data_IF_652411013118
#
_entry.id   IF_652411013118
#
_cell.length_a   1.000
_cell.length_b   1.000
_cell.length_c   1.000
_cell.angle_alpha   90.00
_cell.angle_beta   90.00
_cell.angle_gamma   90.00
#
_symmetry.space_group_name_H-M   'P 1'
#
loop_
_entity.id
_entity.type
_entity.pdbx_description
1 polymer ?
#
# COMPACT_ATOMS: atom_id res chain seq x y z
N UNK A 1 9.88 -2.80 -34.44
CA UNK A 1 8.30 -2.89 -33.34
C UNK A 1 8.42 -3.38 -32.08
N UNK A 2 8.85 -4.65 -32.05
CA UNK A 2 8.70 -5.53 -31.05
C UNK A 2 9.30 -4.80 -29.71
N UNK A 3 11.09 -4.22 -30.04
CA UNK A 3 11.63 -3.57 -29.34
C UNK A 3 10.84 -2.06 -28.37
N UNK A 4 10.34 -1.32 -29.21
CA UNK A 4 9.65 -0.21 -28.93
C UNK A 4 8.41 -0.18 -27.96
N UNK A 5 7.68 -1.83 -28.42
CA UNK A 5 6.89 -1.85 -27.19
C UNK A 5 7.75 -2.26 -25.77
N UNK A 6 8.52 -2.92 -26.31
CA UNK A 6 9.27 -3.71 -24.97
C UNK A 6 9.86 -2.58 -23.85
N UNK A 7 10.12 -1.49 -24.38
CA UNK A 7 10.70 -0.24 -23.64
C UNK A 7 9.68 0.72 -23.03
N UNK A 8 8.30 0.70 -24.04
CA UNK A 8 7.31 1.75 -23.56
C UNK A 8 6.91 0.78 -22.72
N UNK A 9 6.46 -0.54 -22.50
CA UNK A 9 5.94 -0.98 -21.20
C UNK A 9 7.19 -0.92 -20.16
N UNK A 10 8.66 -1.22 -20.24
CA UNK A 10 9.47 -0.91 -19.07
C UNK A 10 9.06 0.81 -18.12
N UNK A 11 8.96 1.63 -19.11
CA UNK A 11 8.43 2.62 -18.67
C UNK A 11 7.45 2.92 -18.05
N UNK A 12 6.46 2.36 -18.28
CA UNK A 12 5.04 2.22 -18.29
C UNK A 12 5.52 1.75 -16.30
N UNK A 13 6.28 0.38 -16.53
CA UNK A 13 6.01 -0.27 -14.99
C UNK A 13 6.79 0.80 -13.69
N UNK A 14 7.63 1.48 -14.76
CA UNK A 14 8.23 2.28 -13.74
C UNK A 14 7.66 3.61 -13.34
N UNK A 15 6.66 3.74 -13.97
CA UNK A 15 6.13 5.07 -13.98
C UNK A 15 4.87 4.88 -12.60
N UNK A 16 4.08 3.30 -13.13
CA UNK A 16 3.06 3.07 -11.74
C UNK A 16 4.33 2.97 -10.73
N UNK A 17 5.35 2.49 -10.50
CA UNK A 17 6.19 2.05 -8.96
C UNK A 17 5.95 3.73 -8.63
N UNK A 18 7.01 4.71 -9.32
CA UNK A 18 6.81 5.64 -9.06
C UNK A 18 6.10 6.21 -8.24
N UNK A 19 4.76 6.23 -8.38
CA UNK A 19 3.64 6.71 -8.40
C UNK A 19 3.17 5.80 -6.61
N UNK A 20 2.87 4.64 -7.24
CA UNK A 20 2.67 4.08 -5.80
C UNK A 20 3.34 3.77 -4.82
N UNK A 21 4.37 4.40 -4.85
CA UNK A 21 5.32 4.38 -4.25
C UNK A 21 5.66 5.83 -3.47
N UNK A 22 5.26 7.08 -4.05
CA UNK A 22 5.40 8.48 -4.00
C UNK A 22 4.95 8.95 -2.69
N UNK A 23 4.14 8.69 -2.17
CA UNK A 23 3.62 9.34 -0.64
C UNK A 23 2.92 7.84 -0.11
N UNK A 24 3.06 8.58 1.35
CA UNK A 24 2.68 6.92 2.62
C UNK A 24 1.41 6.56 2.08
N UNK A 25 0.15 7.52 1.97
CA UNK A 25 -1.12 7.48 1.73
C UNK A 25 -1.34 6.21 0.45
N UNK A 26 -0.75 6.56 -0.72
CA UNK A 26 -0.71 6.13 -2.26
C UNK A 26 -0.08 4.44 -1.88
N UNK A 27 1.21 4.05 -1.16
CA UNK A 27 1.68 3.34 -0.74
C UNK A 27 0.91 2.20 0.21
N UNK A 28 0.64 2.78 1.10
CA UNK A 28 -0.55 2.22 2.05
C UNK A 28 -2.20 1.62 1.24
N UNK A 29 -2.24 2.38 0.65
CA UNK A 29 -3.74 1.96 -0.05
C UNK A 29 -3.28 1.02 -1.29
N UNK A 30 -2.13 1.16 -2.16
CA UNK A 30 -1.82 0.15 -2.99
C UNK A 30 -1.35 -1.48 -2.61
N UNK A 31 -0.61 -1.19 -0.88
CA UNK A 31 -0.64 -2.75 -0.38
C UNK A 31 -1.87 -3.19 -0.03
N UNK A 32 -3.05 -2.11 0.61
CA UNK A 32 -4.66 -3.09 0.59
C UNK A 32 -5.32 -3.01 -0.57
N UNK A 33 -4.65 -2.33 -1.84
CA UNK A 33 -5.44 -3.45 -2.93
C UNK A 33 -5.37 -4.27 -3.05
N UNK A 34 -3.99 -5.21 -2.77
CA UNK A 34 -3.41 -6.50 -3.21
C UNK A 34 -4.54 -7.49 -2.46
N UNK A 35 -4.99 -7.06 -1.24
CA UNK A 35 -5.83 -8.05 -0.60
C UNK A 35 -7.67 -7.47 -0.75
N UNK A 36 -7.89 -6.43 -1.04
CA UNK A 36 -9.20 -5.74 -1.18
C UNK A 36 -9.20 -4.75 -1.77
N UNK A 37 -9.50 -4.64 -2.75
CA UNK A 37 -9.66 -3.87 -3.84
C UNK A 37 -10.56 -2.28 -3.80
N UNK A 38 -11.47 -3.23 -3.35
CA UNK A 38 -12.70 -2.12 -2.94
C UNK A 38 -12.25 -1.20 -1.70
N UNK A 39 -11.89 -1.79 -0.66
CA UNK A 39 -11.35 -1.15 0.48
C UNK A 39 -10.04 -0.24 0.64
N UNK A 40 -9.57 -0.48 -0.68
CA UNK A 40 -8.67 0.63 -0.71
C UNK A 40 -8.69 1.65 -1.27
N UNK A 41 -9.57 1.66 -2.19
CA UNK A 41 -10.93 2.96 -2.06
C UNK A 41 -11.53 3.80 -1.44
N UNK A 42 -11.97 3.20 -0.27
CA UNK A 42 -13.14 3.48 0.44
C UNK A 42 -12.68 3.84 2.57
N UNK A 43 -11.87 3.18 2.73
CA UNK A 43 -11.08 3.10 3.77
C UNK A 43 -10.82 4.32 4.32
N UNK A 44 -10.87 4.62 5.80
CA UNK A 44 -10.44 5.47 6.53
C UNK A 44 -9.37 4.98 7.33
N UNK A 45 -8.61 5.30 7.96
CA UNK A 45 -7.67 4.78 8.86
C UNK A 45 -6.44 6.19 9.49
N UNK A 46 -6.44 5.98 10.75
CA UNK A 46 -5.20 6.90 11.14
C UNK A 46 -4.16 6.50 11.52
N UNK A 47 -3.20 7.35 12.01
CA UNK A 47 -1.86 7.30 12.21
C UNK A 47 -1.58 7.03 13.90
N UNK A 48 -1.31 5.57 14.10
CA UNK A 48 -1.14 5.27 15.10
C UNK A 48 0.35 5.70 15.61
N UNK A 49 1.42 5.42 15.22
CA UNK A 49 2.84 5.72 15.41
C UNK A 49 3.23 6.43 14.20
N UNK A 50 4.61 7.13 14.35
CA UNK A 50 5.59 7.49 13.44
C UNK A 50 7.11 7.48 13.78
N UNK A 51 7.42 6.87 13.05
CA UNK A 51 8.84 6.81 13.18
C UNK A 51 9.76 7.05 12.34
N UNK A 52 11.27 7.09 12.28
CA UNK A 52 12.06 7.62 11.04
C UNK A 52 12.16 6.95 9.83
N UNK A 53 11.94 5.25 9.98
CA UNK A 53 11.83 5.05 9.22
C UNK A 53 10.66 4.14 8.75
N UNK A 54 9.96 4.11 9.40
CA UNK A 54 7.95 3.84 9.37
C UNK A 54 7.11 4.60 9.75
N UNK A 55 5.86 4.14 9.01
CA UNK A 55 4.45 4.82 10.23
C UNK A 55 3.34 3.96 10.31
N UNK A 56 2.94 2.87 11.42
CA UNK A 56 2.21 2.52 11.49
C UNK A 56 0.57 3.00 11.96
N UNK A 57 0.15 2.32 10.66
CA UNK A 57 -1.59 2.86 10.30
C UNK A 57 -2.71 1.99 11.28
N UNK A 58 -4.10 2.05 11.35
CA UNK A 58 -5.31 1.33 11.75
C UNK A 58 -6.25 1.85 11.10
N UNK A 59 -6.91 0.81 10.23
CA UNK A 59 -7.79 0.97 9.31
C UNK A 59 -8.88 1.03 10.09
N UNK A 60 -9.93 2.38 10.45
CA UNK A 60 -10.55 2.37 11.14
C UNK A 60 -11.91 1.70 10.19
N UNK A 61 -12.23 2.37 8.88
CA UNK A 61 -13.78 1.96 8.33
C UNK A 61 -13.41 1.60 6.94
N UNK A 62 -14.01 0.47 6.74
CA UNK A 62 -13.98 -0.24 5.49
C UNK A 62 -12.57 -1.20 5.51
N UNK A 63 -12.62 -1.76 6.53
CA UNK A 63 -11.30 -2.94 6.96
C UNK A 63 -11.14 -3.81 5.69
N UNK A 64 -10.13 -4.07 5.31
CA UNK A 64 -9.67 -4.99 4.37
C UNK A 64 -10.00 -6.45 4.90
N UNK A 65 -10.80 -7.74 4.34
CA UNK A 65 -10.48 -8.63 4.66
C UNK A 65 -9.27 -9.50 3.97
N UNK A 66 -8.72 -10.76 4.69
CA UNK A 66 -7.94 -11.54 4.21
C UNK A 66 -8.97 -13.02 3.06
N UNK A 67 -8.88 -12.80 2.56
CA UNK A 67 -9.20 -13.68 1.50
C UNK A 67 -9.74 -15.57 2.17
N UNK A 68 -8.52 -16.15 2.12
CA UNK A 68 -8.37 -16.97 2.87
C UNK A 68 -8.82 -17.32 4.15
N UNK A 69 -8.63 -16.33 5.10
CA UNK A 69 -9.15 -17.09 6.64
C UNK A 69 -10.52 -15.89 6.79
N UNK A 70 -10.62 -14.88 6.21
CA UNK A 70 -11.56 -13.95 6.55
C UNK A 70 -11.64 -12.76 7.31
N UNK A 71 -10.72 -12.81 7.80
CA UNK A 71 -10.20 -11.88 9.19
C UNK A 71 -9.84 -10.59 8.88
N UNK A 72 -10.15 -9.78 9.30
CA UNK A 72 -9.86 -7.97 9.48
C UNK A 72 -8.68 -7.96 8.81
N UNK A 73 -7.88 -6.92 8.50
CA UNK A 73 -6.61 -6.56 8.22
C UNK A 73 -6.52 -4.94 8.94
N UNK A 74 -6.20 -4.71 10.38
CA UNK A 74 -6.59 -3.52 10.92
C UNK A 74 -5.24 -2.97 10.47
N UNK A 75 -3.92 -3.59 11.39
CA UNK A 75 -2.81 -2.80 11.20
C UNK A 75 -1.79 -2.97 9.63
N UNK A 76 -1.38 -2.00 9.78
CA UNK A 76 -0.91 -1.47 8.57
C UNK A 76 0.25 -0.90 8.23
N UNK A 77 1.71 -1.18 8.09
CA UNK A 77 3.09 -0.59 8.06
C UNK A 77 3.61 0.31 6.84
N UNK A 78 3.89 1.39 6.93
CA UNK A 78 4.64 1.89 5.44
C UNK A 78 5.70 2.10 5.83
N UNK A 79 6.78 1.55 4.97
CA UNK A 79 8.48 1.84 5.19
C UNK A 79 8.85 3.08 4.43
N UNK A 80 9.83 3.88 5.13
CA UNK A 80 10.15 4.99 4.11
C UNK A 80 11.79 4.78 4.00
N UNK A 81 11.89 5.06 2.80
CA UNK A 81 12.73 4.51 2.19
C UNK A 81 13.43 5.75 0.81
N UNK A 82 13.95 6.80 1.86
CA UNK A 82 14.08 7.96 1.00
C UNK A 82 12.76 8.70 0.00
N UNK A 83 12.48 8.99 -1.39
CA UNK A 83 11.32 9.64 -1.53
C UNK A 83 10.33 8.45 -1.63
N UNK A 84 11.04 7.16 -1.19
CA UNK A 84 9.62 6.08 -1.72
C UNK A 84 9.01 5.49 -0.39
N UNK A 85 7.91 4.88 -0.64
CA UNK A 85 7.25 4.40 0.83
C UNK A 85 6.89 3.33 0.09
N UNK A 86 6.54 2.05 1.39
CA UNK A 86 6.55 0.45 0.24
C UNK A 86 5.25 0.05 1.58
N UNK A 87 3.92 -0.32 1.58
CA UNK A 87 3.47 -0.52 2.56
C UNK A 87 3.51 -2.15 2.50
N UNK A 88 2.82 -2.41 3.90
CA UNK A 88 2.83 -3.82 4.45
C UNK A 88 2.00 -4.31 5.59
N UNK A 89 1.13 -5.29 5.57
CA UNK A 89 0.40 -5.78 6.20
C UNK A 89 1.31 -5.84 7.72
N UNK A 90 0.78 -5.21 9.00
CA UNK A 90 1.40 -5.55 9.97
C UNK A 90 0.48 -6.47 11.21
N UNK A 91 0.12 -7.36 10.68
CA UNK A 91 -0.64 -8.23 11.70
C UNK A 91 -1.47 -7.33 12.47
N UNK A 92 -2.16 -7.59 13.36
CA UNK A 92 -3.60 -7.26 14.17
C UNK A 92 -3.17 -6.66 15.55
N UNK A 93 -2.03 -6.73 15.99
CA UNK A 93 -1.09 -6.43 17.49
C UNK A 93 -0.46 -4.98 16.68
N UNK A 94 -0.51 -4.60 18.04
CA UNK A 94 0.23 -2.90 17.60
C UNK A 94 2.07 -3.54 18.03
#
# INVERSE_FOLDING_TARGET
MRKKIKWLLIGLIIVILLITTSTPDIALRTAVFFHDPQSAFTMEYTEIRHEKNYTLYQIDKNVPYEAASGNPLFFWIVYHYGPFHLGLWNGNDR
#
